data_IF_575166830129
#
_entry.id   IF_575166830129
#
_cell.length_a   1.000
_cell.length_b   1.000
_cell.length_c   1.000
_cell.angle_alpha   90.00
_cell.angle_beta   90.00
_cell.angle_gamma   90.00
#
_symmetry.space_group_name_H-M   'P 1'
#
loop_
_entity.id
_entity.type
_entity.pdbx_description
1 polymer ?
#
# COMPACT_ATOMS: atom_id res chain seq x y z
N UNK A 1 -48.04 4.67 38.69
CA UNK A 1 -47.43 5.27 37.58
C UNK A 1 -46.53 6.07 37.80
N UNK A 2 -44.80 5.78 37.66
CA UNK A 2 -45.04 5.12 36.27
C UNK A 2 -43.22 4.37 36.97
N UNK A 3 -42.89 3.24 36.22
CA UNK A 3 -42.01 2.62 36.20
C UNK A 3 -40.40 2.70 36.11
N UNK A 4 -39.81 2.39 37.51
CA UNK A 4 -38.31 1.88 36.78
C UNK A 4 -37.89 1.48 35.83
N UNK A 5 -37.12 2.08 34.72
CA UNK A 5 -36.48 1.66 34.14
C UNK A 5 -34.68 1.72 33.62
N UNK A 6 -34.14 1.00 34.28
CA UNK A 6 -32.39 1.36 34.21
C UNK A 6 -31.91 0.97 32.54
N UNK A 7 -31.74 1.35 32.11
CA UNK A 7 -31.12 0.73 30.94
C UNK A 7 -30.70 -0.60 30.89
N UNK A 8 -31.19 -1.58 30.32
CA UNK A 8 -30.86 -2.86 30.07
C UNK A 8 -29.16 -3.12 29.96
N UNK A 9 -28.46 -4.48 30.15
CA UNK A 9 -27.07 -4.70 30.10
C UNK A 9 -26.77 -4.85 28.63
N UNK A 10 -25.91 -4.18 28.65
CA UNK A 10 -25.01 -3.72 27.18
C UNK A 10 -24.75 -5.49 27.16
N UNK A 11 -25.17 -6.14 26.01
CA UNK A 11 -24.94 -7.32 25.87
C UNK A 11 -23.59 -7.98 25.31
N UNK A 12 -23.46 -9.24 25.67
CA UNK A 12 -22.08 -9.96 25.98
C UNK A 12 -21.36 -10.02 24.11
N UNK A 13 -20.20 -8.43 23.80
CA UNK A 13 -19.47 -8.45 22.43
C UNK A 13 -18.57 -9.19 22.39
N UNK A 14 -18.52 -11.33 23.33
CA UNK A 14 -17.36 -11.68 23.29
C UNK A 14 -17.06 -12.52 22.34
N UNK A 15 -17.27 -11.62 20.63
CA UNK A 15 -16.56 -12.10 19.41
C UNK A 15 -14.94 -11.86 19.00
N UNK A 16 -14.92 -12.83 18.54
CA UNK A 16 -13.55 -12.78 17.76
C UNK A 16 -12.85 -11.50 17.60
N UNK A 17 -11.78 -11.28 18.19
CA UNK A 17 -11.49 -9.06 17.85
C UNK A 17 -11.04 -9.45 16.47
N UNK A 18 -11.52 -8.94 15.29
CA UNK A 18 -11.34 -9.48 14.04
C UNK A 18 -11.16 -7.97 13.77
N UNK A 19 -9.53 -8.13 13.28
CA UNK A 19 -8.72 -6.89 12.64
C UNK A 19 -9.03 -6.28 11.59
N UNK A 20 -8.94 -4.98 11.17
CA UNK A 20 -9.58 -4.67 9.62
C UNK A 20 -8.32 -4.71 8.61
N UNK A 21 -7.94 -4.95 7.83
CA UNK A 21 -7.04 -5.00 6.82
C UNK A 21 -7.19 -4.18 5.38
N UNK A 22 -6.20 -3.69 4.91
CA UNK A 22 -6.49 -2.75 3.87
C UNK A 22 -7.57 -3.68 2.28
N UNK A 23 -7.27 -5.22 2.53
CA UNK A 23 -8.08 -5.82 1.76
C UNK A 23 -9.51 -6.17 2.24
N UNK A 24 -9.75 -5.56 3.41
CA UNK A 24 -11.04 -5.36 3.53
C UNK A 24 -12.19 -4.35 3.03
N UNK A 25 -11.16 -3.05 2.48
CA UNK A 25 -11.78 -2.08 1.66
C UNK A 25 -12.43 -2.32 0.13
N UNK A 26 -13.41 -1.82 -0.34
CA UNK A 26 -13.91 -2.23 -1.71
C UNK A 26 -13.03 -1.83 -2.27
N UNK A 27 -12.42 -2.55 -3.62
CA UNK A 27 -11.49 -2.00 -4.51
C UNK A 27 -11.65 -1.35 -5.61
N UNK A 28 -12.74 -1.21 -5.69
CA UNK A 28 -13.49 -0.40 -6.06
C UNK A 28 -13.26 1.55 -6.44
N UNK A 29 -13.28 1.56 -5.04
CA UNK A 29 -13.05 2.79 -4.05
C UNK A 29 -11.34 3.79 -4.69
N UNK A 30 -11.68 5.05 -4.66
CA UNK A 30 -10.82 5.42 -5.46
C UNK A 30 -9.22 5.56 -4.40
N UNK A 31 -9.34 5.78 -3.04
CA UNK A 31 -8.37 5.21 -2.24
C UNK A 31 -8.04 4.12 -2.25
N UNK A 32 -8.76 2.52 -2.11
CA UNK A 32 -7.92 1.52 -2.37
C UNK A 32 -7.41 1.42 -3.75
N UNK A 33 -7.60 2.38 -4.54
CA UNK A 33 -6.59 1.97 -6.23
C UNK A 33 -5.65 3.21 -6.29
N UNK A 34 -5.91 4.48 -5.45
CA UNK A 34 -4.76 5.06 -5.41
C UNK A 34 -3.63 4.35 -4.18
N UNK A 35 -4.23 3.59 -3.61
CA UNK A 35 -2.98 3.38 -2.53
C UNK A 35 -2.27 1.59 -3.02
N UNK A 36 -3.28 1.00 -4.16
CA UNK A 36 -2.78 -0.08 -4.79
C UNK A 36 -1.43 0.20 -6.13
N UNK A 37 -2.15 1.43 -6.98
CA UNK A 37 -1.22 1.99 -8.07
C UNK A 37 0.04 2.08 -7.22
N UNK A 38 0.46 3.24 -6.27
CA UNK A 38 1.39 3.45 -5.60
C UNK A 38 2.11 2.24 -5.24
N UNK A 39 1.68 1.13 -4.24
CA UNK A 39 2.28 0.36 -4.02
C UNK A 39 3.03 -0.66 -5.16
N UNK A 40 2.05 -0.67 -6.25
CA UNK A 40 2.36 -1.70 -7.28
C UNK A 40 4.17 -0.69 -8.38
N UNK A 41 3.59 0.59 -8.29
CA UNK A 41 5.16 1.13 -8.62
C UNK A 41 6.37 1.22 -7.58
N UNK A 42 6.14 1.30 -6.31
CA UNK A 42 6.92 1.04 -5.27
C UNK A 42 7.96 -0.40 -5.73
N UNK A 43 6.70 -1.38 -5.45
CA UNK A 43 6.99 -2.88 -5.95
C UNK A 43 7.97 -2.61 -6.94
N UNK A 44 7.54 -2.23 -8.29
CA UNK A 44 8.37 -2.45 -9.34
C UNK A 44 9.48 -1.46 -9.42
N UNK A 45 9.37 -0.87 -8.90
CA UNK A 45 11.09 0.56 -8.69
C UNK A 45 12.00 0.04 -7.93
N UNK A 46 11.66 -1.46 -6.93
CA UNK A 46 12.48 -1.91 -5.89
C UNK A 46 12.72 -3.60 -6.76
N UNK A 47 12.83 -3.31 -8.02
CA UNK A 47 12.93 -4.61 -8.96
C UNK A 47 12.34 -6.30 -8.92
N UNK A 48 10.76 -5.50 -8.48
CA UNK A 48 9.43 -6.76 -8.04
C UNK A 48 9.46 -7.48 -7.34
N UNK A 49 8.45 -7.94 -6.98
CA UNK A 49 8.01 -8.86 -5.73
C UNK A 49 8.84 -9.74 -5.63
N UNK A 50 9.69 -10.33 -5.94
CA UNK A 50 10.95 -11.59 -6.06
C UNK A 50 12.18 -10.90 -5.47
N UNK A 51 12.25 -9.77 -5.26
CA UNK A 51 13.58 -9.10 -4.93
C UNK A 51 12.90 -8.67 -3.47
N UNK A 52 11.90 -8.33 -3.44
CA UNK A 52 11.61 -7.41 -2.01
C UNK A 52 11.66 -8.58 -0.83
N UNK A 53 12.38 -8.10 0.05
CA UNK A 53 12.30 -8.96 1.96
C UNK A 53 11.03 -8.36 2.33
N UNK A 54 10.41 -9.14 3.22
CA UNK A 54 8.96 -9.03 3.69
C UNK A 54 8.69 -7.59 4.65
N UNK A 55 10.38 -7.39 5.09
CA UNK A 55 10.17 -5.60 5.44
C UNK A 55 10.19 -4.41 4.47
N UNK A 56 10.78 -4.78 3.65
CA UNK A 56 10.63 -3.64 2.38
C UNK A 56 8.79 -3.85 2.00
N UNK A 57 8.53 -4.90 1.37
CA UNK A 57 7.39 -5.14 1.20
C UNK A 57 6.26 -4.29 2.36
N UNK A 58 6.50 -4.31 3.69
CA UNK A 58 5.51 -4.02 4.80
C UNK A 58 5.84 -2.14 4.96
N UNK A 59 7.32 -1.88 4.52
CA UNK A 59 7.70 -0.52 4.25
C UNK A 59 6.78 0.35 2.84
N UNK A 60 6.84 -0.73 2.03
CA UNK A 60 5.83 0.15 0.91
C UNK A 60 4.66 0.22 0.82
N UNK A 61 3.82 -0.73 1.33
CA UNK A 61 2.54 -1.02 1.69
C UNK A 61 2.17 0.01 2.30
N UNK A 62 2.90 0.46 3.71
CA UNK A 62 2.56 1.84 4.62
C UNK A 62 2.80 2.96 3.85
N UNK A 63 4.17 3.54 2.78
CA UNK A 63 4.36 4.52 2.06
C UNK A 63 3.11 4.44 1.01
N UNK A 64 2.35 3.37 0.44
CA UNK A 64 1.31 3.60 -0.78
C UNK A 64 0.28 4.34 0.11
N UNK A 65 -0.09 3.88 1.44
CA UNK A 65 -1.33 4.63 2.56
C UNK A 65 -1.22 5.74 2.27
N UNK A 66 0.10 6.32 3.22
CA UNK A 66 0.61 7.80 3.91
C UNK A 66 0.70 8.59 2.30
N UNK A 67 0.61 8.14 0.90
CA UNK A 67 0.71 8.90 0.24
C UNK A 67 -0.56 8.91 -0.38
N UNK A 68 -1.62 8.02 -0.43
CA UNK A 68 -2.82 8.46 -0.58
C UNK A 68 -3.68 9.32 0.16
N UNK A 69 -3.22 9.13 1.60
CA UNK A 69 -4.05 9.98 2.91
C UNK A 69 -3.57 11.62 2.42
N UNK A 70 -1.87 11.81 2.09
CA UNK A 70 -1.31 12.77 1.58
C UNK A 70 -2.18 13.55 0.61
N UNK A 71 -2.30 12.68 -0.55
CA UNK A 71 -3.06 12.94 -1.60
C UNK A 71 -4.51 13.81 -1.69
N UNK A 72 -5.50 13.16 -0.86
CA UNK A 72 -6.68 13.59 0.14
C UNK A 72 -6.45 14.80 0.73
N UNK A 73 -5.62 15.04 1.62
CA UNK A 73 -5.61 16.21 2.46
C UNK A 73 -5.02 17.50 1.49
N UNK A 74 -4.20 17.40 0.29
CA UNK A 74 -3.94 18.37 -0.36
C UNK A 74 -5.04 18.90 -1.00
N UNK A 75 -5.73 17.37 -1.80
CA UNK A 75 -6.32 17.83 -2.76
C UNK A 75 -7.90 18.46 -2.04
N UNK A 76 -7.95 18.57 -0.81
CA UNK A 76 -9.17 18.55 -0.47
C UNK A 76 -8.70 20.16 -0.11
N UNK A 77 -7.47 21.10 0.14
CA UNK A 77 -6.38 21.72 0.64
C UNK A 77 -6.71 22.88 -0.89
N UNK A 78 -6.40 21.97 -1.60
CA UNK A 78 -6.25 23.46 -3.03
C UNK A 78 -8.01 23.47 -3.20
N UNK A 79 -8.59 22.29 -3.19
CA UNK A 79 -10.57 22.62 -3.24
C UNK A 79 -11.16 24.16 -2.15
N UNK A 80 -9.55 24.35 -1.63
CA UNK A 80 -9.91 26.02 -0.47
C UNK A 80 -10.95 24.95 0.77
N UNK A 81 -11.04 24.08 0.93
CA UNK A 81 -11.25 22.86 2.60
C UNK A 81 -10.49 23.57 4.01
N UNK A 82 -10.70 23.39 4.75
CA UNK A 82 -10.06 23.85 5.84
C UNK A 82 -9.06 22.15 6.34
N UNK A 83 -7.64 22.22 6.33
CA UNK A 83 -7.29 21.36 6.36
C UNK A 83 -6.11 21.31 7.51
N UNK A 84 -5.62 20.21 8.06
CA UNK A 84 -4.58 20.33 9.31
C UNK A 84 -3.42 20.22 8.23
N UNK A 85 -2.61 21.23 8.45
CA UNK A 85 -1.23 21.23 7.87
C UNK A 85 -0.38 21.14 8.45
N UNK A 86 -0.31 20.60 9.98
CA UNK A 86 0.31 20.41 10.78
C UNK A 86 0.73 19.04 10.59
N UNK A 87 -0.66 18.06 10.13
CA UNK A 87 -1.07 16.78 10.11
C UNK A 87 -0.62 16.56 8.79
N UNK A 88 -0.57 17.41 8.03
CA UNK A 88 -0.39 17.04 6.37
C UNK A 88 1.52 17.03 6.56
N UNK A 89 2.10 18.21 7.18
CA UNK A 89 3.52 17.82 7.24
C UNK A 89 3.82 16.74 8.25
N UNK A 90 3.49 16.29 8.83
CA UNK A 90 3.68 14.93 9.50
C UNK A 90 3.55 13.76 8.76
N UNK A 91 2.28 13.43 7.79
CA UNK A 91 1.73 12.48 6.96
C UNK A 91 3.67 12.84 6.24
N UNK A 92 3.44 13.86 5.36
CA UNK A 92 4.35 13.74 4.30
C UNK A 92 6.02 13.62 4.78
N UNK A 93 6.71 14.11 6.50
CA UNK A 93 7.58 13.57 6.24
C UNK A 93 7.20 12.04 6.84
N UNK A 94 6.65 11.75 7.70
CA UNK A 94 6.69 9.63 7.50
C UNK A 94 7.02 9.53 6.47
N UNK A 95 6.50 9.64 5.49
CA UNK A 95 6.70 9.27 4.12
C UNK A 95 7.73 9.59 3.43
N UNK A 96 8.57 10.49 3.57
CA UNK A 96 10.16 10.59 2.84
C UNK A 96 10.56 9.74 3.75
N UNK A 97 10.76 9.49 5.29
CA UNK A 97 11.78 8.29 6.21
C UNK A 97 10.94 7.50 5.45
N UNK A 98 9.97 6.75 5.10
CA UNK A 98 9.98 4.98 4.61
C UNK A 98 10.77 5.05 3.33
N UNK A 99 10.68 6.04 2.41
CA UNK A 99 11.06 6.29 1.08
C UNK A 99 12.22 6.08 1.07
N UNK A 100 12.78 6.97 1.94
CA UNK A 100 14.73 6.36 1.87
C UNK A 100 14.64 5.52 2.75
N UNK A 101 14.41 4.76 3.55
CA UNK A 101 14.38 3.80 4.04
C UNK A 101 14.66 2.12 3.20
N UNK A 102 13.26 2.83 2.44
CA UNK A 102 13.80 1.60 1.08
C UNK A 102 14.64 1.74 0.20
N UNK A 103 14.94 2.44 -0.33
CA UNK A 103 15.12 3.13 -1.29
C UNK A 103 14.82 4.05 -2.44
N UNK A 104 15.18 5.53 -2.55
CA UNK A 104 14.66 6.78 -3.85
C UNK A 104 15.12 5.68 -4.94
N UNK A 105 16.37 5.21 -4.93
CA UNK A 105 16.57 4.82 -6.81
C UNK A 105 15.82 3.72 -7.14
N UNK A 106 15.46 3.32 -8.39
CA UNK A 106 14.94 2.25 -8.94
C UNK A 106 16.02 1.37 -9.40
N UNK A 107 15.87 0.11 -8.96
CA UNK A 107 16.70 -0.94 -9.15
C UNK A 107 16.22 -1.45 -11.04
N UNK A 108 16.98 -1.64 -11.47
CA UNK A 108 16.96 -2.13 -12.77
C UNK A 108 16.60 -3.59 -12.69
N UNK A 109 16.07 -4.31 -13.59
CA UNK A 109 15.32 -5.57 -13.38
C UNK A 109 16.75 -6.42 -14.34
N UNK A 110 17.36 -7.68 -13.72
CA UNK A 110 18.00 -8.50 -14.09
C UNK A 110 17.12 -8.82 -15.78
N UNK A 111 17.62 -8.76 -16.73
CA UNK A 111 16.99 -9.50 -17.90
C UNK A 111 17.73 -10.18 -18.46
N UNK A 112 18.87 -10.74 -18.13
CA UNK A 112 20.14 -10.74 -19.40
C UNK A 112 19.38 -12.60 -19.08
N UNK A 113 19.34 -13.05 -20.42
CA UNK A 113 19.09 -14.51 -20.77
C UNK A 113 20.22 -15.35 -20.18
N UNK A 114 19.80 -16.56 -19.63
CA UNK A 114 20.77 -17.49 -19.00
C UNK A 114 20.98 -18.61 -20.67
N UNK A 115 21.99 -18.52 -20.30
CA UNK A 115 22.81 -19.40 -21.58
C UNK A 115 21.86 -20.61 -21.62
N UNK A 116 21.71 -21.79 -21.00
CA UNK A 116 20.56 -22.44 -21.16
C UNK A 116 19.42 -22.27 -21.76
N UNK A 117 18.71 -20.74 -21.69
CA UNK A 117 17.91 -20.45 -22.02
C UNK A 117 17.68 -19.73 -23.90
N UNK A 118 18.87 -19.93 -23.96
CA UNK A 118 19.36 -19.27 -25.34
C UNK A 118 19.20 -20.19 -26.15
N UNK A 119 19.91 -21.08 -25.73
CA UNK A 119 20.86 -22.96 -26.16
C UNK A 119 19.47 -23.54 -26.19
N UNK A 120 18.36 -23.67 -25.43
CA UNK A 120 17.13 -23.73 -25.27
C UNK A 120 15.79 -23.35 -26.39
N UNK A 121 15.98 -22.10 -26.69
CA UNK A 121 15.23 -21.48 -27.98
C UNK A 121 15.52 -21.62 -29.46
N UNK A 122 17.68 -22.02 -29.25
CA UNK A 122 18.23 -21.80 -30.48
C UNK A 122 17.56 -23.40 -31.08
N UNK A 123 17.82 -24.26 -30.16
CA UNK A 123 17.28 -25.92 -30.75
C UNK A 123 15.77 -25.96 -30.99
N UNK A 124 15.03 -25.26 -30.39
CA UNK A 124 13.71 -24.89 -30.80
C UNK A 124 13.34 -24.37 -32.17
N UNK A 125 14.14 -23.48 -32.56
CA UNK A 125 13.64 -22.96 -33.85
C UNK A 125 14.60 -23.77 -34.73
N UNK A 126 15.70 -24.65 -34.69
CA UNK A 126 15.96 -25.63 -36.05
C UNK A 126 15.83 -26.85 -36.15
N UNK A 127 14.52 -27.08 -35.11
CA UNK A 127 13.85 -28.92 -35.37
C UNK A 127 12.53 -28.09 -35.83
N UNK A 128 12.15 -26.77 -36.21
CA UNK A 128 10.56 -26.29 -37.14
C UNK A 128 11.15 -26.40 -38.53
#
# INVERSE_FOLDING_TARGET
MERDSAPEAAEKAGGKLRLLTISDIDGRTKARKQADAALSSLVEDLGGEQHLSTSRRLLAQHAAVLHAMAEDQAARFLQGEAVDVSGYSTLTNSLRRLLETIGLDRVPRNVTPRLSDYVSSKASEASA
#
